data_IF_641509515747
#
_entry.id   IF_641509515747
#
_cell.length_a   1.000
_cell.length_b   1.000
_cell.length_c   1.000
_cell.angle_alpha   90.00
_cell.angle_beta   90.00
_cell.angle_gamma   90.00
#
_symmetry.space_group_name_H-M   'P 1'
#
loop_
_entity.id
_entity.type
_entity.pdbx_description
1 polymer ?
#
# COMPACT_ATOMS: atom_id res chain seq x y z
N UNK A 1 6.83 -13.63 -4.53
CA UNK A 1 6.55 -14.36 -3.20
C UNK A 1 5.58 -13.82 -2.28
N UNK A 2 4.47 -13.78 -1.94
CA UNK A 2 3.61 -12.77 -1.30
C UNK A 2 3.69 -13.24 0.03
N UNK A 3 3.72 -12.74 1.11
CA UNK A 3 4.20 -12.86 2.18
C UNK A 3 2.82 -12.72 3.35
N UNK A 4 1.96 -13.48 3.96
CA UNK A 4 1.11 -13.65 4.35
C UNK A 4 1.82 -13.49 5.92
N UNK A 5 0.98 -11.91 6.71
CA UNK A 5 1.79 -12.27 8.06
C UNK A 5 0.71 -11.93 9.01
N UNK A 6 1.12 -11.75 10.38
CA UNK A 6 0.11 -11.37 11.27
C UNK A 6 0.64 -10.54 12.08
N UNK A 7 0.78 -8.81 12.15
CA UNK A 7 1.22 -8.14 12.73
C UNK A 7 0.22 -7.28 13.76
N UNK A 8 0.87 -6.58 14.40
CA UNK A 8 -0.28 -5.55 15.59
C UNK A 8 -0.33 -4.74 14.65
N UNK A 9 -1.76 -3.64 14.78
CA UNK A 9 -2.37 -2.49 14.10
C UNK A 9 -1.38 -1.56 13.70
N UNK A 10 -0.61 -1.31 15.04
CA UNK A 10 0.78 -0.44 15.20
C UNK A 10 1.98 -0.58 14.01
N UNK A 11 1.98 -1.74 13.51
CA UNK A 11 3.30 -1.86 12.73
C UNK A 11 2.34 -2.22 11.13
N UNK A 12 1.34 -1.49 10.39
CA UNK A 12 0.38 -1.74 9.34
C UNK A 12 1.53 -0.09 8.79
N UNK A 13 0.99 -0.72 7.32
CA UNK A 13 1.82 0.15 6.45
C UNK A 13 1.12 0.36 5.57
N UNK A 14 1.33 1.66 4.70
CA UNK A 14 -0.02 2.16 3.29
C UNK A 14 1.00 1.13 2.36
N UNK A 15 0.58 0.63 1.62
CA UNK A 15 0.37 -0.47 0.34
C UNK A 15 0.42 -2.07 0.98
N UNK A 16 0.53 -2.12 2.20
CA UNK A 16 -0.14 -3.24 2.86
C UNK A 16 -1.47 -3.55 2.28
N UNK A 17 -1.95 -4.91 1.81
CA UNK A 17 -3.34 -5.23 1.32
C UNK A 17 -3.80 -5.98 2.88
N UNK A 18 -4.57 -5.35 3.45
CA UNK A 18 -5.38 -6.29 4.56
C UNK A 18 -7.03 -6.87 3.94
N UNK A 19 -7.39 -7.92 4.38
CA UNK A 19 -8.21 -8.47 4.34
C UNK A 19 -9.78 -7.81 5.12
N UNK A 20 -10.62 -7.44 4.20
CA UNK A 20 -12.02 -6.96 4.43
C UNK A 20 -12.92 -8.32 4.41
N UNK A 21 -12.62 -8.88 5.37
CA UNK A 21 -13.38 -10.40 5.48
C UNK A 21 -14.50 -10.04 6.66
N UNK A 22 -15.52 -10.75 6.20
CA UNK A 22 -17.20 -10.18 7.11
C UNK A 22 -17.16 -10.55 8.64
N UNK A 23 -16.78 -9.54 9.49
CA UNK A 23 -17.92 -9.23 10.25
C UNK A 23 -19.48 -9.78 9.70
N UNK A 24 -19.95 -10.66 10.43
CA UNK A 24 -21.79 -11.25 9.82
C UNK A 24 -22.37 -10.93 8.79
N UNK A 25 -21.56 -10.46 7.48
CA UNK A 25 -22.17 -10.75 6.32
C UNK A 25 -21.77 -12.15 5.21
N UNK A 26 -23.11 -12.76 5.43
CA UNK A 26 -23.52 -13.68 4.29
C UNK A 26 -23.23 -13.22 2.43
N UNK A 27 -22.35 -12.63 2.31
CA UNK A 27 -21.54 -12.50 0.61
C UNK A 27 -20.55 -11.77 0.86
N UNK A 28 -19.55 -12.57 1.03
CA UNK A 28 -18.30 -11.73 1.62
C UNK A 28 -17.61 -11.80 -0.11
N UNK A 29 -17.16 -10.64 -0.62
CA UNK A 29 -16.38 -10.52 -1.41
C UNK A 29 -15.23 -10.15 -1.21
N UNK A 30 -14.65 -11.90 -0.96
CA UNK A 30 -13.18 -12.16 -0.36
C UNK A 30 -12.44 -11.40 -0.89
N UNK A 31 -12.12 -9.55 -0.87
CA UNK A 31 -11.19 -9.01 -1.53
C UNK A 31 -10.05 -8.71 -0.84
N UNK A 32 -8.59 -8.30 -1.03
CA UNK A 32 -7.74 -7.98 -0.19
C UNK A 32 -7.46 -6.63 -0.64
N UNK A 33 -7.67 -5.48 -0.22
CA UNK A 33 -7.93 -3.95 -0.59
C UNK A 33 -6.48 -3.43 0.15
N UNK A 34 -6.27 -2.83 -0.59
CA UNK A 34 -4.86 -2.07 -0.40
C UNK A 34 -5.01 -0.67 0.73
N UNK A 35 -4.28 -0.59 1.58
CA UNK A 35 -4.08 0.29 2.56
C UNK A 35 -3.64 1.64 2.27
N UNK A 36 -4.29 3.03 1.80
CA UNK A 36 -4.38 4.07 1.32
C UNK A 36 -3.09 4.66 2.39
N UNK A 37 -4.07 4.88 3.37
CA UNK A 37 -3.34 5.46 4.53
C UNK A 37 -3.49 4.61 6.42
N UNK A 38 -2.95 5.34 6.91
CA UNK A 38 -2.68 4.61 8.47
C UNK A 38 -2.56 5.93 9.32
N UNK A 39 -3.49 6.19 10.09
CA UNK A 39 -3.50 7.42 10.93
C UNK A 39 -3.95 6.53 12.52
N UNK A 40 -3.45 7.51 13.40
CA UNK A 40 -3.67 7.40 14.73
C UNK A 40 -4.94 8.04 15.36
N UNK A 41 -5.48 8.23 16.21
CA UNK A 41 -6.96 8.93 16.42
C UNK A 41 -6.86 8.57 18.08
N UNK A 42 -7.08 8.86 19.06
CA UNK A 42 -7.53 8.84 20.06
C UNK A 42 -6.84 7.40 20.52
N UNK A 43 -5.83 7.25 20.42
CA UNK A 43 -4.98 6.09 20.72
C UNK A 43 -5.19 4.72 19.86
N UNK A 44 -6.32 5.06 18.65
CA UNK A 44 -6.72 3.89 17.96
C UNK A 44 -6.01 3.85 16.90
N UNK A 45 -5.58 2.82 15.95
CA UNK A 45 -4.93 3.13 14.53
C UNK A 45 -6.47 3.00 13.69
N UNK A 46 -6.05 3.52 12.71
CA UNK A 46 -7.38 4.06 11.80
C UNK A 46 -6.75 3.73 10.30
N UNK A 47 -7.41 2.82 9.60
CA UNK A 47 -7.05 2.51 8.73
C UNK A 47 -7.72 2.81 7.69
N UNK A 48 -7.54 3.52 6.66
CA UNK A 48 -8.32 3.66 5.09
C UNK A 48 -7.94 2.80 3.79
N UNK A 49 -8.26 1.81 3.34
CA UNK A 49 -8.61 1.18 2.06
C UNK A 49 -9.87 1.87 1.28
N UNK A 50 -9.25 1.37 0.07
CA UNK A 50 -10.07 1.33 -1.33
C UNK A 50 -9.17 2.43 -2.54
N UNK A 51 -9.30 2.55 -3.55
CA UNK A 51 -8.80 3.75 -4.51
C UNK A 51 -9.63 5.15 -4.26
N UNK A 52 -8.10 5.67 -4.40
CA UNK A 52 -8.34 7.51 -4.14
C UNK A 52 -9.93 8.33 -4.93
N UNK A 53 -10.58 7.65 -5.02
CA UNK A 53 -12.12 7.71 -5.29
C UNK A 53 -13.06 7.38 -4.60
N UNK A 54 -13.98 7.93 -3.58
CA UNK A 54 -15.00 7.39 -2.90
C UNK A 54 -16.16 6.57 -3.11
N UNK A 55 -16.61 5.59 -2.05
CA UNK A 55 -16.48 6.10 -0.91
C UNK A 55 -15.02 5.08 -0.15
N UNK A 56 -14.16 5.35 0.50
CA UNK A 56 -13.24 5.04 1.23
C UNK A 56 -13.54 4.32 2.29
N UNK A 57 -13.28 2.47 2.78
CA UNK A 57 -13.80 1.94 3.61
C UNK A 57 -12.41 2.26 4.67
N UNK A 58 -13.31 2.71 6.46
CA UNK A 58 -12.71 2.97 7.38
C UNK A 58 -12.38 1.89 8.40
N UNK A 59 -11.04 1.32 8.94
CA UNK A 59 -11.63 0.28 10.09
C UNK A 59 -10.38 0.98 11.16
N UNK A 60 -11.22 0.83 12.18
CA UNK A 60 -10.48 0.96 13.79
C UNK A 60 -9.97 -0.31 14.38
N UNK A 61 -8.84 -0.13 14.90
CA UNK A 61 -8.21 -0.97 16.05
C UNK A 61 -7.72 -0.83 16.93
N UNK A 62 -7.70 -1.63 18.16
CA UNK A 62 -6.56 -0.86 19.08
C UNK A 62 -5.18 -1.52 18.74
N UNK A 63 -3.82 -0.63 19.14
CA UNK A 63 -2.88 -0.76 18.62
C UNK A 63 -2.12 -2.29 18.73
N UNK A 64 -2.49 -2.76 19.67
CA UNK A 64 -2.38 -4.18 19.80
C UNK A 64 -2.50 -5.12 19.22
N UNK A 65 -4.22 -4.90 18.43
CA UNK A 65 -4.56 -5.83 17.45
C UNK A 65 -4.21 -6.67 16.85
N UNK A 66 -4.17 -7.64 16.42
CA UNK A 66 -3.63 -8.67 14.79
C UNK A 66 -4.09 -8.53 14.32
N UNK A 67 -3.32 -7.87 13.24
CA UNK A 67 -4.23 -7.77 11.94
C UNK A 67 -3.49 -8.81 10.97
N UNK A 68 -3.98 -9.57 9.96
CA UNK A 68 -3.27 -10.26 8.98
C UNK A 68 -3.11 -9.22 8.05
N UNK A 69 -2.07 -8.97 7.28
CA UNK A 69 -1.79 -8.17 5.65
C UNK A 69 -0.79 -9.24 5.16
N UNK A 70 -0.99 -8.93 3.43
CA UNK A 70 -0.27 -9.53 2.64
C UNK A 70 0.58 -7.84 2.55
N UNK A 71 1.99 -7.94 2.59
CA UNK A 71 2.67 -6.92 2.39
C UNK A 71 3.75 -7.66 1.20
N UNK A 72 4.15 -6.95 0.32
CA UNK A 72 4.79 -7.28 -1.32
C UNK A 72 5.96 -6.84 -0.49
N UNK A 73 7.15 -7.25 -1.05
CA UNK A 73 8.43 -6.92 -1.02
C UNK A 73 8.73 -5.56 -1.67
N UNK A 74 9.28 -4.39 -1.19
CA UNK A 74 9.64 -3.12 -2.03
C UNK A 74 10.21 -3.31 -2.89
N UNK A 75 9.85 -3.24 -4.55
CA UNK A 75 10.27 -4.03 -5.71
C UNK A 75 12.16 -2.58 -5.30
N UNK A 76 12.85 -3.33 -6.01
CA UNK A 76 14.47 -2.96 -5.77
C UNK A 76 14.26 -1.25 -6.79
N UNK A 77 14.04 0.46 -6.50
CA UNK A 77 14.43 0.90 -7.40
C UNK A 77 14.96 0.77 -8.78
N UNK A 78 14.37 0.92 -9.70
CA UNK A 78 15.29 0.64 -11.10
C UNK A 78 16.38 1.73 -11.18
N UNK A 79 17.49 1.07 -11.38
CA UNK A 79 19.25 2.02 -11.41
C UNK A 79 18.25 3.66 -12.82
N UNK A 80 18.22 4.54 -12.16
CA UNK A 80 17.79 5.64 -13.01
C UNK A 80 19.05 5.61 -14.86
N UNK A 81 17.82 5.44 -15.40
CA UNK A 81 17.77 5.15 -16.95
C UNK A 81 18.85 5.90 -17.35
N UNK A 82 20.18 5.86 -17.70
CA UNK A 82 21.52 6.86 -18.37
C UNK A 82 21.00 7.54 -19.48
N UNK A 83 20.32 8.88 -19.09
CA UNK A 83 20.35 9.43 -20.21
C UNK A 83 21.55 9.55 -21.19
N UNK A 84 20.75 9.41 -22.85
CA UNK A 84 21.41 9.21 -23.92
C UNK A 84 22.08 10.57 -24.04
N UNK A 85 23.38 10.36 -24.10
CA UNK A 85 23.95 11.18 -24.46
C UNK A 85 24.16 12.09 -25.99
N UNK A 86 22.90 12.91 -26.04
CA UNK A 86 23.35 13.73 -27.51
C UNK A 86 24.23 14.04 -27.50
N UNK A 87 25.22 13.42 -28.35
CA UNK A 87 26.11 14.26 -29.28
C UNK A 87 25.69 14.87 -30.28
N UNK A 88 25.07 16.36 -29.95
CA UNK A 88 25.17 17.16 -31.13
C UNK A 88 26.45 17.97 -31.05
N UNK A 89 27.14 17.72 -32.39
CA UNK A 89 28.60 18.27 -32.43
C UNK A 89 28.80 17.80 -34.18
N UNK A 90 28.31 19.00 -35.01
CA UNK A 90 29.02 19.20 -36.14
C UNK A 90 28.09 20.37 -36.87
N UNK A 91 28.62 21.63 -37.11
CA UNK A 91 29.64 21.80 -37.51
C UNK A 91 29.17 22.89 -39.26
N UNK A 92 28.65 24.06 -39.23
CA UNK A 92 28.74 24.48 -40.36
C UNK A 92 29.59 25.32 -41.23
N UNK A 93 29.89 24.69 -42.62
CA UNK A 93 30.60 26.18 -43.64
C UNK A 93 31.35 24.98 -44.68
N UNK A 94 30.70 24.55 -45.88
CA UNK A 94 31.46 24.78 -47.03
C UNK A 94 30.58 26.13 -48.19
#
# INVERSE_FOLDING_TARGET
>A
MTNRISIPASEVQPEDHIYDGPGTNPHPTFAWETITRVNQVDGLIVLTIGRFDPPNNEFWFEPDETVTVIRYPKAEPEPPAAKPDHKHGHGHRH
#
